data_IF_402778406537
#
_entry.id   IF_402778406537
#
_cell.length_a   1.000
_cell.length_b   1.000
_cell.length_c   1.000
_cell.angle_alpha   90.00
_cell.angle_beta   90.00
_cell.angle_gamma   90.00
#
_symmetry.space_group_name_H-M   'P 1'
#
loop_
_entity.id
_entity.type
_entity.pdbx_description
1 polymer ?
#
# COMPACT_ATOMS: atom_id res chain seq x y z
N UNK A 1 -80.93 -11.87 46.46
CA UNK A 1 -79.48 -12.28 47.48
C UNK A 1 -79.45 -13.58 46.80
N UNK A 2 -77.82 -13.22 46.30
CA UNK A 2 -77.23 -14.04 45.35
C UNK A 2 -77.10 -15.36 45.51
N UNK A 3 -76.80 -16.41 44.92
CA UNK A 3 -75.09 -16.21 44.44
C UNK A 3 -74.70 -16.56 42.75
N UNK A 4 -73.62 -17.21 42.64
CA UNK A 4 -72.45 -18.12 42.29
C UNK A 4 -72.30 -17.85 40.98
N UNK A 5 -70.67 -17.94 40.32
CA UNK A 5 -70.47 -18.36 38.98
C UNK A 5 -69.56 -17.79 38.64
N UNK A 6 -68.21 -18.09 37.94
CA UNK A 6 -67.30 -17.64 37.48
C UNK A 6 -66.53 -16.75 37.90
N UNK A 7 -64.87 -16.45 37.55
CA UNK A 7 -63.85 -17.23 36.62
C UNK A 7 -62.59 -17.26 37.13
N UNK A 8 -62.25 -18.31 36.49
CA UNK A 8 -60.57 -18.83 36.85
C UNK A 8 -59.84 -17.57 35.85
N UNK A 9 -59.05 -17.05 36.60
CA UNK A 9 -57.55 -16.11 35.67
C UNK A 9 -56.81 -16.11 36.79
N UNK A 10 -56.25 -17.53 37.48
CA UNK A 10 -54.92 -17.03 37.82
C UNK A 10 -53.80 -18.06 37.47
N UNK A 11 -53.89 -17.74 36.11
CA UNK A 11 -52.42 -17.93 35.42
C UNK A 11 -52.00 -17.23 34.32
N UNK A 12 -51.65 -16.02 34.74
CA UNK A 12 -51.17 -15.29 33.64
C UNK A 12 -50.31 -14.24 34.80
N UNK A 13 -49.05 -14.17 35.06
CA UNK A 13 -48.18 -13.41 35.20
C UNK A 13 -46.69 -13.96 35.67
N UNK A 14 -45.96 -15.05 34.38
CA UNK A 14 -44.83 -15.22 34.25
C UNK A 14 -44.46 -14.85 33.05
N UNK A 15 -44.51 -13.41 31.98
CA UNK A 15 -43.76 -13.02 31.23
C UNK A 15 -43.60 -11.74 31.20
N UNK A 16 -42.45 -10.82 32.12
CA UNK A 16 -42.09 -9.73 31.84
C UNK A 16 -40.63 -9.90 32.48
N UNK A 17 -39.89 -9.97 31.97
CA UNK A 17 -38.44 -9.71 32.59
C UNK A 17 -37.60 -10.13 31.63
N UNK A 18 -37.87 -10.35 30.09
CA UNK A 18 -36.59 -10.75 29.17
C UNK A 18 -36.11 -9.14 29.04
N UNK A 19 -35.07 -8.62 29.92
CA UNK A 19 -34.25 -7.70 29.53
C UNK A 19 -33.65 -8.34 28.09
N UNK A 20 -34.54 -8.02 27.05
CA UNK A 20 -33.99 -7.76 25.75
C UNK A 20 -32.67 -6.73 25.94
N UNK A 21 -31.01 -7.51 25.79
CA UNK A 21 -30.68 -6.43 26.18
C UNK A 21 -30.37 -6.12 24.64
N UNK A 22 -30.90 -4.96 23.82
CA UNK A 22 -31.26 -4.40 22.90
C UNK A 22 -29.94 -4.19 21.90
N UNK A 23 -30.01 -5.23 21.19
CA UNK A 23 -28.58 -5.28 20.36
C UNK A 23 -28.35 -4.04 19.71
N UNK A 24 -27.30 -3.04 19.93
CA UNK A 24 -26.85 -2.39 19.63
C UNK A 24 -27.23 -2.02 18.21
N UNK A 25 -28.19 -1.29 17.35
CA UNK A 25 -28.43 -1.03 16.39
C UNK A 25 -26.87 -1.34 15.35
N UNK A 26 -26.15 -0.24 15.85
CA UNK A 26 -24.89 -0.16 15.55
C UNK A 26 -24.30 -1.33 15.21
N UNK A 27 -24.43 -2.24 15.87
CA UNK A 27 -23.54 -3.49 15.53
C UNK A 27 -23.81 -4.39 14.22
N UNK A 28 -24.81 -4.08 14.39
CA UNK A 28 -25.96 -4.98 13.40
C UNK A 28 -25.97 -4.15 11.97
N UNK A 29 -25.34 -2.99 11.51
CA UNK A 29 -24.88 -2.18 10.60
C UNK A 29 -24.20 -3.13 9.47
N UNK A 30 -24.86 -3.29 8.25
CA UNK A 30 -24.09 -3.58 6.93
C UNK A 30 -22.72 -2.98 6.89
N UNK A 31 -21.67 -3.60 6.38
CA UNK A 31 -20.44 -2.71 5.88
C UNK A 31 -20.31 -2.19 5.20
N UNK A 32 -21.46 -1.72 4.29
CA UNK A 32 -21.65 -0.94 3.31
C UNK A 32 -21.61 0.21 3.60
N UNK A 33 -22.68 0.21 4.93
CA UNK A 33 -23.03 1.89 5.38
C UNK A 33 -22.22 2.83 5.93
N UNK A 34 -20.97 1.83 6.20
CA UNK A 34 -19.77 2.62 6.70
C UNK A 34 -18.35 3.20 5.60
N UNK A 35 -18.75 2.50 4.27
CA UNK A 35 -18.16 2.70 3.37
C UNK A 35 -18.90 3.69 2.69
N UNK A 36 -18.20 5.06 2.32
CA UNK A 36 -18.33 6.08 1.41
C UNK A 36 -18.27 6.08 -0.06
N UNK A 37 -19.45 6.73 -0.16
CA UNK A 37 -18.91 6.88 -2.38
C UNK A 37 -17.51 7.19 -2.19
N UNK A 38 -16.25 6.61 -2.58
CA UNK A 38 -15.16 7.31 -3.05
C UNK A 38 -15.01 7.96 -4.07
N UNK A 39 -16.19 7.60 -4.90
CA UNK A 39 -16.30 7.98 -6.05
C UNK A 39 -16.57 9.78 -6.12
N UNK A 40 -17.73 9.79 -5.00
CA UNK A 40 -18.39 11.34 -4.59
C UNK A 40 -17.09 12.34 -3.86
N UNK A 41 -16.53 11.42 -3.46
CA UNK A 41 -14.72 12.24 -2.33
C UNK A 41 -13.66 12.52 -3.26
N UNK A 42 -13.75 11.30 -4.17
CA UNK A 42 -12.10 11.79 -5.09
C UNK A 42 -12.54 13.15 -6.33
N UNK A 43 -12.19 14.10 -5.87
CA UNK A 43 -12.25 15.22 -6.89
C UNK A 43 -10.32 14.83 -7.90
N UNK A 44 -10.61 14.65 -9.78
CA UNK A 44 -9.14 14.83 -9.79
C UNK A 44 -8.34 16.30 -9.71
N UNK A 45 -7.45 16.70 -9.09
CA UNK A 45 -6.67 17.64 -9.22
C UNK A 45 -5.18 17.05 -9.53
N UNK A 46 -4.63 17.59 -10.67
CA UNK A 46 -3.40 17.50 -11.28
C UNK A 46 -2.15 17.96 -10.59
N UNK A 47 -1.40 17.08 -10.43
CA UNK A 47 -0.24 17.30 -9.84
C UNK A 47 1.13 17.92 -11.07
N UNK A 48 1.57 18.74 -10.44
CA UNK A 48 2.75 19.70 -10.86
C UNK A 48 3.94 18.69 -11.66
N UNK A 49 3.72 17.82 -10.51
CA UNK A 49 5.36 16.58 -10.62
C UNK A 49 4.69 15.48 -11.55
N UNK A 50 3.69 15.57 -12.60
CA UNK A 50 3.59 14.14 -13.51
C UNK A 50 4.28 14.15 -14.30
N UNK A 51 4.31 15.09 -14.70
CA UNK A 51 5.39 14.34 -16.24
C UNK A 51 6.99 13.77 -15.38
N UNK A 52 7.42 14.53 -14.33
CA UNK A 52 8.77 13.75 -13.69
C UNK A 52 8.29 12.36 -12.97
N UNK A 53 7.12 11.96 -12.57
CA UNK A 53 7.06 10.61 -12.02
C UNK A 53 6.53 9.83 -13.17
N UNK A 54 5.67 9.73 -14.12
CA UNK A 54 5.71 9.56 -15.35
C UNK A 54 7.38 9.25 -16.26
N UNK A 55 7.73 10.42 -16.22
CA UNK A 55 9.55 10.19 -16.74
C UNK A 55 10.19 8.82 -16.02
N UNK A 56 10.00 9.10 -14.68
CA UNK A 56 10.77 7.87 -13.51
C UNK A 56 10.34 6.66 -14.30
N UNK A 57 9.39 6.47 -13.53
CA UNK A 57 8.47 5.08 -14.40
C UNK A 57 8.95 4.64 -15.58
N UNK A 58 9.07 5.62 -16.80
CA UNK A 58 9.72 4.92 -18.16
C UNK A 58 10.68 4.79 -17.96
N UNK A 59 11.80 5.53 -17.25
CA UNK A 59 13.26 5.23 -17.74
C UNK A 59 13.67 3.86 -16.63
N UNK A 60 12.98 3.69 -15.37
CA UNK A 60 13.19 2.35 -14.69
C UNK A 60 12.78 1.47 -15.38
N UNK A 61 11.50 1.76 -16.13
CA UNK A 61 11.11 0.00 -17.12
C UNK A 61 12.24 -0.23 -17.85
N UNK A 62 12.91 1.29 -18.28
CA UNK A 62 13.70 1.04 -19.70
C UNK A 62 15.31 0.13 -18.89
N UNK A 63 15.44 0.39 -17.94
CA UNK A 63 16.73 0.38 -17.49
C UNK A 63 16.94 -0.99 -16.85
N UNK A 64 16.04 -1.23 -15.98
CA UNK A 64 14.84 -3.11 -15.81
C UNK A 64 15.42 -3.95 -16.97
N UNK A 65 14.54 -3.61 -17.96
CA UNK A 65 14.47 -4.28 -19.33
C UNK A 65 16.19 -4.84 -19.58
N UNK A 66 17.04 -3.45 -19.64
CA UNK A 66 18.34 -3.35 -20.17
C UNK A 66 19.32 -4.37 -19.12
N UNK A 67 18.88 -4.51 -17.89
CA UNK A 67 19.61 -4.93 -16.55
C UNK A 67 18.95 -5.71 -15.83
N UNK A 68 18.93 -6.99 -16.31
CA UNK A 68 16.73 -7.61 -16.38
C UNK A 68 17.85 -9.20 -15.44
N UNK A 69 19.46 -9.59 -15.35
CA UNK A 69 19.90 -10.57 -15.03
C UNK A 69 20.22 -10.30 -13.29
N UNK A 70 18.74 -10.83 -12.33
CA UNK A 70 18.67 -10.95 -11.01
C UNK A 70 20.33 -11.43 -10.26
N UNK A 71 20.48 -10.62 -9.27
CA UNK A 71 22.41 -10.61 -8.60
C UNK A 71 22.97 -10.62 -8.96
N UNK A 72 22.87 -9.60 -10.11
CA UNK A 72 24.34 -9.37 -10.72
C UNK A 72 25.07 -8.07 -10.31
N UNK A 73 26.24 -8.80 -10.14
CA UNK A 73 26.89 -7.28 -9.35
C UNK A 73 26.42 -6.40 -10.61
N UNK A 74 26.44 -6.28 -12.23
CA UNK A 74 26.50 -5.13 -12.68
C UNK A 74 25.29 -4.70 -12.86
N UNK A 75 24.00 -5.08 -12.89
CA UNK A 75 22.63 -4.98 -12.60
C UNK A 75 22.67 -4.16 -11.59
N UNK A 76 22.74 -4.42 -10.25
CA UNK A 76 22.78 -3.37 -8.96
C UNK A 76 23.85 -2.20 -8.74
N UNK A 77 25.00 -2.38 -9.80
CA UNK A 77 25.81 -1.41 -9.81
C UNK A 77 24.77 -0.20 -10.47
N UNK A 78 24.49 -0.73 -11.72
CA UNK A 78 23.86 0.55 -12.84
C UNK A 78 22.19 0.82 -11.76
N UNK A 79 21.17 -0.23 -11.51
CA UNK A 79 20.08 0.69 -10.60
C UNK A 79 20.63 1.35 -9.47
N UNK A 80 21.60 1.11 -8.94
CA UNK A 80 22.34 1.97 -7.26
C UNK A 80 22.54 3.20 -7.75
N UNK A 81 23.36 3.11 -9.19
CA UNK A 81 23.35 4.52 -9.73
C UNK A 81 22.25 5.02 -10.17
N UNK A 82 21.38 4.57 -10.98
CA UNK A 82 20.01 5.51 -11.58
C UNK A 82 19.07 5.60 -9.97
N UNK A 83 18.87 4.80 -9.24
CA UNK A 83 18.40 5.22 -8.36
C UNK A 83 18.61 6.19 -7.81
N UNK A 84 19.73 6.52 -7.53
CA UNK A 84 20.58 7.73 -6.47
C UNK A 84 21.04 8.99 -7.29
N UNK A 85 20.44 8.89 -8.79
CA UNK A 85 21.07 10.40 -9.54
C UNK A 85 19.27 10.85 -9.40
N UNK A 86 18.26 9.40 -9.42
CA UNK A 86 16.89 10.20 -9.26
C UNK A 86 16.26 10.82 -8.26
N UNK A 87 17.28 10.71 -7.21
CA UNK A 87 17.49 10.97 -5.27
C UNK A 87 17.80 12.70 -5.08
N UNK A 88 18.90 12.82 -5.98
CA UNK A 88 19.28 14.13 -5.96
C UNK A 88 18.86 14.97 -7.13
N UNK A 89 18.24 14.21 -8.42
CA UNK A 89 17.81 15.45 -9.39
C UNK A 89 16.17 15.87 -8.41
N UNK A 90 15.13 15.05 -7.85
CA UNK A 90 14.36 14.92 -7.10
C UNK A 90 14.97 16.08 -5.91
N UNK A 91 15.41 16.25 -4.98
CA UNK A 91 16.18 16.43 -4.11
C UNK A 91 16.30 18.26 -4.21
N UNK A 92 16.81 18.56 -5.43
CA UNK A 92 16.47 20.10 -6.06
C UNK A 92 15.09 20.58 -6.85
N UNK A 93 14.10 19.96 -6.76
CA UNK A 93 12.76 19.87 -6.77
C UNK A 93 12.80 21.21 -5.59
N UNK A 94 12.09 22.54 -5.81
CA UNK A 94 11.25 23.12 -4.90
C UNK A 94 10.13 22.85 -4.26
N UNK A 95 10.49 21.82 -3.26
CA UNK A 95 8.85 21.04 -2.28
C UNK A 95 8.38 22.02 -1.75
N UNK A 96 8.85 23.52 -1.61
CA UNK A 96 7.96 24.57 -0.57
C UNK A 96 6.75 25.28 -1.80
N UNK A 97 7.74 25.05 -2.43
CA UNK A 97 6.55 26.03 -4.15
C UNK A 97 5.49 24.45 -4.68
N UNK A 98 5.12 23.62 -4.27
CA UNK A 98 4.53 22.60 -4.50
C UNK A 98 3.42 23.15 -4.29
N UNK A 99 2.16 22.78 -4.41
CA UNK A 99 0.93 22.43 -4.13
C UNK A 99 0.48 20.86 -3.60
N UNK A 100 -0.79 20.76 -3.16
CA UNK A 100 -0.52 19.70 -1.93
C UNK A 100 -0.67 18.04 -2.75
N UNK A 101 -0.84 18.18 -4.19
CA UNK A 101 -0.43 16.98 -4.98
C UNK A 101 0.51 16.66 -5.43
N UNK A 102 1.48 17.90 -5.94
CA UNK A 102 2.59 17.82 -6.32
C UNK A 102 4.18 17.58 -5.12
N UNK A 103 3.38 17.38 -3.19
CA UNK A 103 4.34 17.32 -2.36
C UNK A 103 3.82 15.69 -2.36
N UNK A 104 2.60 15.42 -2.53
CA UNK A 104 2.10 13.74 -2.21
C UNK A 104 2.70 13.27 -3.58
N UNK A 105 3.17 13.56 -4.36
CA UNK A 105 3.94 12.72 -5.49
C UNK A 105 5.35 13.05 -4.70
N UNK A 106 6.03 13.98 -4.91
CA UNK A 106 7.43 14.58 -4.54
C UNK A 106 7.78 13.38 -2.83
N UNK A 107 6.93 13.15 -2.08
CA UNK A 107 6.76 12.12 -0.67
C UNK A 107 7.06 10.57 -1.32
N UNK A 108 5.85 10.73 -1.99
CA UNK A 108 5.61 9.22 -2.66
C UNK A 108 7.28 8.88 -3.08
N UNK A 109 7.46 9.64 -4.52
CA UNK A 109 8.64 8.90 -4.96
C UNK A 109 9.67 9.17 -4.23
N UNK A 110 10.26 9.90 -3.27
CA UNK A 110 11.21 9.78 -2.18
C UNK A 110 11.02 8.52 -1.10
N UNK A 111 10.25 8.02 -1.44
CA UNK A 111 9.78 6.89 0.21
C UNK A 111 10.54 5.73 -1.41
N UNK A 112 9.51 6.04 -2.66
CA UNK A 112 9.58 4.77 -3.58
C UNK A 112 11.35 5.02 -3.76
N UNK A 113 12.16 5.51 -4.18
CA UNK A 113 13.54 5.21 -4.52
C UNK A 113 14.35 4.71 -3.02
N UNK A 114 13.89 5.31 -1.44
CA UNK A 114 14.27 5.34 -0.78
C UNK A 114 14.27 3.40 -0.76
N UNK A 115 13.19 2.63 -1.02
CA UNK A 115 12.99 1.16 -0.78
C UNK A 115 13.11 0.42 -1.62
N UNK A 116 13.52 1.47 -2.93
CA UNK A 116 14.22 0.41 -3.79
C UNK A 116 15.53 0.25 -3.50
N UNK A 117 16.01 1.19 -3.52
CA UNK A 117 17.25 1.13 -3.17
C UNK A 117 17.99 0.26 -2.00
N UNK A 118 17.20 -0.01 -0.33
CA UNK A 118 16.88 -1.01 0.49
C UNK A 118 16.52 -2.35 -0.28
N UNK A 119 16.04 -2.27 -1.30
CA UNK A 119 15.72 -3.61 -1.85
C UNK A 119 17.09 -4.43 -2.29
N UNK A 120 17.47 -3.29 -2.95
CA UNK A 120 18.87 -3.43 -3.92
C UNK A 120 20.11 -4.13 -3.23
N UNK A 121 20.18 -3.61 -1.76
CA UNK A 121 21.24 -3.53 -0.90
C UNK A 121 20.78 -5.41 -0.51
N UNK A 122 19.18 -6.03 -0.02
CA UNK A 122 19.02 -6.87 0.26
C UNK A 122 19.21 -8.21 -0.79
N UNK A 123 19.37 -7.64 -1.81
CA UNK A 123 19.34 -8.75 -3.18
C UNK A 123 21.03 -9.10 -3.08
N UNK A 124 22.02 -7.67 -2.79
CA UNK A 124 23.54 -7.81 -3.21
C UNK A 124 23.58 -8.84 -1.72
N UNK A 125 23.26 -9.10 -0.24
CA UNK A 125 23.86 -9.24 1.09
C UNK A 125 22.87 -10.68 0.36
N UNK A 126 22.12 -11.52 -0.37
CA UNK A 126 21.70 -12.71 -0.55
C UNK A 126 22.90 -13.39 -1.75
N UNK A 127 23.00 -12.41 -2.50
CA UNK A 127 24.28 -12.75 -4.27
C UNK A 127 25.50 -12.98 -2.76
N UNK A 128 25.72 -12.31 -1.92
CA UNK A 128 27.09 -12.58 -1.92
C UNK A 128 26.90 -13.59 -0.54
N UNK A 129 26.14 -13.80 0.07
CA UNK A 129 25.94 -15.38 0.74
C UNK A 129 25.94 -16.41 0.20
N UNK A 130 25.60 -16.54 -1.07
CA UNK A 130 25.33 -17.69 -2.03
C UNK A 130 26.67 -17.64 -2.84
N UNK A 131 27.61 -16.95 -2.57
CA UNK A 131 28.75 -16.33 -4.17
C UNK A 131 29.49 -18.07 -4.17
N UNK A 132 29.46 -18.81 -2.53
CA UNK A 132 29.98 -19.94 -2.17
C UNK A 132 29.55 -21.03 -3.60
N UNK A 133 28.31 -21.34 -2.85
CA UNK A 133 27.86 -22.29 -4.22
C UNK A 133 27.12 -21.75 -5.87
N UNK A 134 27.35 -20.56 -6.18
CA UNK A 134 27.76 -20.40 -7.34
C UNK A 134 28.62 -19.52 -7.93
N UNK A 135 29.53 -19.87 -7.99
CA UNK A 135 30.85 -19.40 -8.45
C UNK A 135 30.83 -18.84 -9.82
N UNK A 136 30.10 -19.29 -10.69
CA UNK A 136 29.78 -18.95 -12.35
C UNK A 136 28.80 -17.92 -12.14
N UNK A 137 27.85 -17.64 -11.56
CA UNK A 137 27.09 -16.69 -11.57
C UNK A 137 27.06 -15.70 -12.44
N UNK A 138 28.76 -14.48 -11.75
CA UNK A 138 28.83 -13.58 -12.28
C UNK A 138 29.12 -13.76 -14.00
N UNK A 139 29.76 -14.85 -14.13
CA UNK A 139 30.35 -14.88 -15.31
C UNK A 139 29.30 -15.19 -16.57
N UNK A 140 28.21 -15.96 -16.04
CA UNK A 140 26.85 -16.24 -16.74
C UNK A 140 25.79 -15.06 -17.15
N UNK A 141 26.03 -14.17 -15.91
CA UNK A 141 24.93 -12.70 -15.60
C UNK A 141 26.05 -12.02 -16.66
N UNK A 142 27.33 -11.95 -17.12
CA UNK A 142 27.79 -11.11 -18.04
C UNK A 142 27.89 -11.40 -19.63
N UNK A 143 27.25 -12.80 -19.46
CA UNK A 143 27.54 -13.37 -21.31
C UNK A 143 25.78 -13.05 -21.31
N UNK A 144 24.99 -12.40 -20.61
CA UNK A 144 23.49 -12.34 -20.68
C UNK A 144 23.10 -10.55 -20.88
N UNK A 145 24.18 -9.88 -21.32
CA UNK A 145 24.04 -8.50 -21.27
C UNK A 145 24.33 -7.87 -22.56
#
# INVERSE_FOLDING_TARGET
>A
MAPLLTCATLLVITAAFAFAAEKNPAASRPIADYVPDVAALAKPQSSELRELVERFVGDRREIERFHSVPGSAVRSKRLREFFTAWQTNLAAVDFEKLGTEGRIDATLLRTRLTHELRLLDREDARAKEMSSLLPFAEDVARLLK
#
